data_IF_898417114326
#
_entry.id   IF_898417114326
#
_cell.length_a   1.000
_cell.length_b   1.000
_cell.length_c   1.000
_cell.angle_alpha   90.00
_cell.angle_beta   90.00
_cell.angle_gamma   90.00
#
_symmetry.space_group_name_H-M   'P 1'
#
loop_
_entity.id
_entity.type
_entity.pdbx_description
1 polymer ?
#
# COMPACT_ATOMS: atom_id res chain seq x y z
N UNK A 1 4.56 -7.59 7.30
CA UNK A 1 3.37 -7.11 8.67
C UNK A 1 1.89 -7.43 8.79
N UNK A 2 1.32 -6.79 7.29
CA UNK A 2 -0.45 -7.51 7.83
C UNK A 2 -0.65 -8.54 7.61
N UNK A 3 0.17 -9.24 6.16
CA UNK A 3 0.03 -11.05 6.03
C UNK A 3 0.76 -11.76 7.03
N UNK A 4 1.82 -11.03 7.99
CA UNK A 4 1.90 -12.07 9.12
C UNK A 4 1.26 -11.87 10.35
N UNK A 5 0.15 -11.55 10.19
CA UNK A 5 -1.16 -11.44 11.59
C UNK A 5 -1.06 -9.67 12.15
N UNK A 6 0.27 -8.91 11.94
CA UNK A 6 0.01 -7.66 12.84
C UNK A 6 -1.42 -7.12 12.38
N UNK A 7 -2.17 -5.77 13.60
CA UNK A 7 -2.91 -5.56 13.71
C UNK A 7 -2.29 -3.85 12.88
N UNK A 8 -3.52 -3.03 12.34
CA UNK A 8 -3.12 -2.04 11.82
C UNK A 8 -2.54 -0.99 12.49
N UNK A 9 -2.37 -0.98 13.98
CA UNK A 9 -2.19 -0.66 14.96
C UNK A 9 -0.46 -0.47 15.21
N UNK A 10 -0.31 -1.82 15.43
CA UNK A 10 1.10 -2.18 15.04
C UNK A 10 2.07 -2.00 14.30
N UNK A 11 1.30 -2.14 13.04
CA UNK A 11 1.93 -1.97 11.82
C UNK A 11 2.42 0.21 11.95
N UNK A 12 1.58 0.62 11.65
CA UNK A 12 1.62 2.57 12.37
C UNK A 12 2.34 2.51 13.52
N UNK A 13 2.63 1.86 14.35
CA UNK A 13 3.41 2.52 15.29
C UNK A 13 4.52 1.73 15.07
N UNK A 14 5.39 0.46 14.21
CA UNK A 14 6.13 0.50 13.63
C UNK A 14 7.16 1.21 12.84
N UNK A 15 5.44 2.01 11.93
CA UNK A 15 6.30 3.01 11.00
C UNK A 15 6.75 4.14 11.27
N UNK A 16 6.12 4.63 12.71
CA UNK A 16 6.19 5.82 13.29
C UNK A 16 7.86 5.46 14.28
N UNK A 17 8.20 4.59 14.66
CA UNK A 17 9.31 3.75 15.82
C UNK A 17 10.47 3.93 14.86
N UNK A 18 10.67 3.82 13.72
CA UNK A 18 11.35 4.02 12.59
C UNK A 18 11.59 5.37 11.87
N UNK A 19 10.84 6.11 12.54
CA UNK A 19 11.17 7.73 11.95
C UNK A 19 10.16 8.24 10.55
N UNK A 20 9.48 6.90 9.80
CA UNK A 20 9.07 7.25 8.77
C UNK A 20 7.84 8.42 8.84
N UNK A 21 7.98 8.89 8.07
CA UNK A 21 6.63 9.95 7.79
C UNK A 21 5.75 10.37 6.35
N UNK A 22 4.43 10.16 6.70
CA UNK A 22 3.79 9.74 5.66
C UNK A 22 4.06 11.68 4.36
N UNK A 23 3.71 11.44 3.38
CA UNK A 23 3.79 12.27 2.27
C UNK A 23 3.53 13.93 2.80
N UNK A 24 2.94 14.09 3.73
CA UNK A 24 2.69 15.56 4.25
C UNK A 24 3.80 15.71 5.79
N UNK A 25 4.56 14.76 5.97
CA UNK A 25 5.29 15.09 7.35
C UNK A 25 4.52 14.47 8.60
N UNK A 26 3.32 14.09 8.59
CA UNK A 26 2.72 13.59 9.42
C UNK A 26 2.74 12.60 10.01
N UNK A 27 2.86 11.75 11.22
CA UNK A 27 2.54 10.75 12.01
C UNK A 27 1.89 9.55 10.95
N UNK A 28 2.00 8.18 10.95
CA UNK A 28 1.08 7.03 10.18
C UNK A 28 -0.02 6.73 11.29
N UNK A 29 -1.27 6.90 11.16
CA UNK A 29 -2.08 6.42 11.82
C UNK A 29 -2.65 4.69 11.17
N UNK A 30 -3.67 4.37 11.64
CA UNK A 30 -4.32 3.51 11.57
C UNK A 30 -4.99 3.39 9.91
N UNK A 31 -5.52 4.99 10.09
CA UNK A 31 -6.27 5.12 8.93
C UNK A 31 -5.48 5.14 7.33
N UNK A 32 -4.37 5.65 8.04
CA UNK A 32 -3.42 5.73 6.87
C UNK A 32 -2.74 4.24 6.10
N UNK A 33 -2.69 3.44 7.32
CA UNK A 33 -2.21 1.82 6.91
C UNK A 33 -3.05 1.14 6.26
N UNK A 34 -4.84 1.30 6.67
CA UNK A 34 -5.97 1.23 5.90
C UNK A 34 -6.07 1.59 4.33
N UNK A 35 -5.94 2.88 4.32
CA UNK A 35 -5.88 3.22 2.76
C UNK A 35 -4.77 2.36 2.18
N UNK A 36 -3.84 2.46 2.49
CA UNK A 36 -2.84 1.81 1.82
C UNK A 36 -2.96 0.48 1.62
N UNK A 37 -3.51 -0.71 2.30
CA UNK A 37 -3.85 -1.82 2.20
C UNK A 37 -4.92 -1.88 1.58
N UNK A 38 -5.99 -1.43 1.27
CA UNK A 38 -7.13 -0.66 0.44
C UNK A 38 -6.39 -0.97 -0.86
N UNK A 39 -5.27 0.01 -1.22
CA UNK A 39 -4.96 0.25 -2.75
C UNK A 39 -4.40 -0.67 -3.24
N UNK A 40 -4.02 -2.10 -2.33
CA UNK A 40 -3.81 -3.36 -3.08
C UNK A 40 -3.61 -3.21 -4.70
N UNK A 41 -4.31 -3.85 -5.14
CA UNK A 41 -4.82 -3.63 -6.49
C UNK A 41 -4.14 -2.75 -7.09
N UNK A 42 -3.72 -1.63 -6.74
CA UNK A 42 -3.10 -0.29 -7.93
C UNK A 42 -1.48 -0.73 -7.52
N UNK A 43 -1.02 -1.45 -6.14
CA UNK A 43 0.44 -1.88 -6.25
C UNK A 43 0.60 -3.05 -7.12
N UNK A 44 -0.32 -3.97 -7.09
CA UNK A 44 -0.75 -4.95 -8.18
C UNK A 44 -0.61 -5.02 -9.71
N UNK A 45 -0.56 -2.89 -10.01
CA UNK A 45 -0.59 -3.09 -11.03
C UNK A 45 -1.80 -2.50 -11.61
N UNK A 46 -2.64 -2.38 -11.44
CA UNK A 46 -4.07 -1.98 -11.87
C UNK A 46 -4.64 -0.36 -11.80
N UNK A 47 -5.80 -0.06 -12.30
CA UNK A 47 -5.68 1.09 -11.88
C UNK A 47 -7.58 1.30 -12.40
N UNK A 48 -8.34 1.77 -11.49
CA UNK A 48 -9.43 2.29 -11.23
C UNK A 48 -10.36 3.96 -11.58
N UNK A 49 -11.16 3.62 -12.13
CA UNK A 49 -11.73 5.17 -12.23
C UNK A 49 -13.22 5.58 -11.67
N UNK A 50 -13.29 6.52 -10.92
CA UNK A 50 -14.41 6.02 -9.77
C UNK A 50 -15.26 4.95 -9.65
N UNK A 51 -16.74 4.46 -9.94
CA UNK A 51 -16.96 3.24 -10.18
C UNK A 51 -16.46 2.00 -10.63
N UNK A 52 -16.01 2.56 -11.78
CA UNK A 52 -15.36 1.86 -13.04
C UNK A 52 -15.06 0.40 -12.70
N UNK A 53 -14.98 -0.69 -13.59
CA UNK A 53 -13.94 -1.57 -13.57
C UNK A 53 -12.08 -1.73 -13.49
N UNK A 54 -11.84 -2.46 -12.46
CA UNK A 54 -10.24 -2.63 -12.34
C UNK A 54 -9.90 -2.65 -13.52
N UNK A 55 -8.84 -1.90 -14.44
CA UNK A 55 -8.07 -2.44 -15.66
C UNK A 55 -6.47 -1.95 -14.95
N UNK A 56 -5.81 -2.89 -16.54
CA UNK A 56 -4.50 -3.19 -15.83
C UNK A 56 -4.02 -1.70 -16.46
N UNK A 57 -2.92 -1.27 -15.19
CA UNK A 57 -2.23 0.13 -15.49
C UNK A 57 -1.28 0.13 -16.08
N UNK A 58 -0.93 1.31 -16.82
CA UNK A 58 0.55 1.42 -17.03
C UNK A 58 1.72 1.39 -16.75
N UNK A 59 1.38 1.62 -15.23
CA UNK A 59 2.33 2.00 -14.08
C UNK A 59 3.39 0.56 -14.26
N UNK A 60 4.60 0.69 -13.84
CA UNK A 60 5.32 -0.80 -12.67
C UNK A 60 4.34 -1.15 -11.82
N UNK A 61 4.19 -2.46 -11.40
CA UNK A 61 3.64 -3.34 -10.30
C UNK A 61 4.64 -3.13 -8.95
N UNK A 62 4.28 -2.84 -8.01
CA UNK A 62 5.49 -2.61 -6.68
C UNK A 62 4.82 -4.23 -5.79
N UNK A 63 3.48 -5.11 -5.75
CA UNK A 63 3.50 -6.29 -5.42
C UNK A 63 3.34 -6.76 -6.51
N UNK A 64 3.54 -8.42 -6.37
CA UNK A 64 2.99 -9.65 -7.35
C UNK A 64 4.16 -9.80 -8.50
N UNK A 65 3.60 -10.41 -9.44
CA UNK A 65 4.49 -10.89 -10.57
C UNK A 65 5.13 -9.96 -11.90
N UNK A 66 4.22 -8.99 -11.66
CA UNK A 66 4.49 -7.41 -12.40
C UNK A 66 5.63 -6.27 -11.85
N UNK A 67 6.20 -7.07 -10.13
CA UNK A 67 6.82 -5.99 -9.61
C UNK A 67 8.12 -6.63 -9.62
N UNK A 68 9.42 -4.87 -10.16
CA UNK A 68 10.23 -5.01 -10.57
C UNK A 68 11.48 -6.22 -10.14
N UNK A 69 11.02 -7.43 -10.97
CA UNK A 69 11.08 -8.81 -10.80
C UNK A 69 10.70 -9.29 -11.82
N UNK A 70 12.03 -8.90 -13.38
CA UNK A 70 12.42 -9.69 -14.45
C UNK A 70 12.72 -10.81 -14.39
N UNK A 71 11.75 -12.14 -13.96
CA UNK A 71 12.50 -13.63 -14.35
C UNK A 71 12.41 -14.09 -15.79
#
# INVERSE_FOLDING_TARGET
MHEEGNTLQEIADEMNRRGLKTHRGGIFRTSTIQTILNNRKTYEGYYKYGDSDWVVGQHTAILGKGAIGRI
#
